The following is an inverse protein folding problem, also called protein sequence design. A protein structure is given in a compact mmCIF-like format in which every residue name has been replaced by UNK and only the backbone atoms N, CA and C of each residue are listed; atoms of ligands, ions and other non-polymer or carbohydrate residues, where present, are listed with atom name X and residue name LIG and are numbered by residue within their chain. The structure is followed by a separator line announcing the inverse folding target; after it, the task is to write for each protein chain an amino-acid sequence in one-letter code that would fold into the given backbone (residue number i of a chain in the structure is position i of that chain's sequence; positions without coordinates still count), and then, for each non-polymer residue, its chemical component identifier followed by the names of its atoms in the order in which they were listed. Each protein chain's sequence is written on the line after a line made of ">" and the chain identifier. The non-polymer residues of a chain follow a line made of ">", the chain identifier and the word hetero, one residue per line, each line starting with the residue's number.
data_IF_326387572517
#
_entry.id   IF_326387572517
#
_cell.length_a   1.000
_cell.length_b   1.000
_cell.length_c   1.000
_cell.angle_alpha   90.00
_cell.angle_beta   90.00
_cell.angle_gamma   90.00
#
_symmetry.space_group_name_H-M   'P 1'
#
loop_
_entity.id
_entity.type
_entity.pdbx_description
1 polymer ?
#
# COMPACT_ATOMS: atom_id res chain seq x y z
N UNK A 1 16.49 -2.04 23.56
CA UNK A 1 16.59 -0.79 23.25
C UNK A 1 15.23 -0.15 23.81
N UNK A 2 14.53 0.65 24.72
CA UNK A 2 13.29 1.11 24.78
C UNK A 2 12.55 1.40 23.94
N UNK A 3 11.23 1.03 24.21
CA UNK A 3 10.28 0.90 23.19
C UNK A 3 9.99 2.94 22.93
N UNK A 4 9.86 3.61 24.01
CA UNK A 4 9.87 5.24 23.96
C UNK A 4 10.70 5.60 23.04
N UNK A 5 11.93 5.33 22.89
CA UNK A 5 13.07 5.63 22.27
C UNK A 5 12.91 5.32 21.13
N UNK A 6 12.79 4.19 20.47
CA UNK A 6 12.26 3.77 19.11
C UNK A 6 11.30 4.52 18.92
N UNK A 7 10.16 4.54 19.34
CA UNK A 7 9.23 5.62 18.68
C UNK A 7 9.36 6.91 18.53
N UNK A 8 10.15 7.38 19.31
CA UNK A 8 10.47 8.82 19.31
C UNK A 8 11.73 9.37 18.16
N UNK A 9 12.46 8.30 17.91
CA UNK A 9 13.75 8.48 16.78
C UNK A 9 13.00 8.31 15.82
N UNK A 10 12.12 7.27 15.50
CA UNK A 10 11.17 7.12 14.13
C UNK A 10 10.20 8.32 13.66
N UNK A 11 9.61 8.88 15.05
CA UNK A 11 8.89 9.89 14.52
C UNK A 11 9.62 11.24 14.10
N UNK A 12 11.09 11.29 15.48
CA UNK A 12 12.15 12.35 14.09
C UNK A 12 12.67 12.53 12.82
N UNK A 13 12.87 11.20 12.95
CA UNK A 13 13.07 10.71 11.55
C UNK A 13 12.14 10.98 10.08
N UNK A 14 10.33 11.19 10.61
CA UNK A 14 9.36 11.05 10.13
C UNK A 14 9.74 12.78 9.28
N UNK A 15 9.58 13.30 10.79
CA UNK A 15 8.97 14.67 10.72
C UNK A 15 10.34 15.43 9.75
N UNK A 16 11.72 14.75 10.07
CA UNK A 16 12.47 15.62 8.98
C UNK A 16 12.93 14.91 7.34
N UNK A 17 12.11 13.83 7.35
CA UNK A 17 11.95 13.20 5.97
C UNK A 17 10.44 14.23 5.30
N UNK A 18 10.09 14.47 5.99
CA UNK A 18 8.74 15.56 4.96
C UNK A 18 9.07 16.53 4.43
N UNK A 19 8.83 16.57 2.96
CA UNK A 19 9.19 17.35 1.75
C UNK A 19 10.75 17.91 1.91
N UNK A 20 11.46 16.94 2.28
CA UNK A 20 13.03 16.40 2.57
C UNK A 20 13.60 16.54 0.72
N UNK A 21 14.37 17.02 -0.05
CA UNK A 21 14.76 16.40 -1.37
C UNK A 21 15.41 15.35 -1.41
N UNK A 22 15.15 14.58 -2.53
CA UNK A 22 15.38 13.39 -2.95
C UNK A 22 16.97 13.17 -2.74
N UNK A 23 18.07 13.91 -2.68
CA UNK A 23 19.15 13.71 -2.36
C UNK A 23 19.48 13.53 -1.27
N UNK A 24 18.73 14.16 -0.52
CA UNK A 24 19.17 14.26 1.60
C UNK A 24 18.13 12.99 2.10
N UNK A 25 17.77 12.67 1.13
CA UNK A 25 16.90 11.27 1.81
C UNK A 25 17.66 10.08 1.35
N UNK A 26 18.29 10.12 0.27
CA UNK A 26 19.39 9.01 0.04
C UNK A 26 20.62 8.92 1.23
N UNK A 27 20.94 10.09 1.69
CA UNK A 27 21.61 10.10 2.76
C UNK A 27 21.07 9.72 4.02
N UNK A 28 19.61 9.74 4.29
CA UNK A 28 19.49 9.29 5.75
C UNK A 28 18.95 7.56 5.36
N UNK A 29 19.04 7.14 4.32
CA UNK A 29 18.56 5.61 3.99
C UNK A 29 19.72 4.90 4.27
N UNK A 30 20.96 5.46 3.84
CA UNK A 30 22.67 4.98 3.81
C UNK A 30 23.23 4.95 5.15
N UNK A 31 22.87 5.55 6.28
CA UNK A 31 22.52 5.23 7.78
C UNK A 31 21.83 4.76 8.38
N UNK A 32 20.66 4.66 7.58
CA UNK A 32 19.28 4.07 8.48
C UNK A 32 19.73 2.58 7.38
N UNK A 33 19.68 2.21 6.80
CA UNK A 33 19.57 1.06 6.20
C UNK A 33 18.33 -0.33 5.79
N UNK A 34 18.30 -0.69 4.79
CA UNK A 34 17.00 -1.52 4.34
C UNK A 34 17.01 -2.54 5.24
N UNK A 35 17.91 -2.68 6.07
CA UNK A 35 17.25 -3.86 7.01
C UNK A 35 17.18 -3.41 8.29
N UNK A 36 17.96 -2.41 9.02
CA UNK A 36 16.93 -1.50 10.30
C UNK A 36 15.31 -1.34 9.76
N UNK A 37 14.99 -0.51 8.63
CA UNK A 37 13.61 -0.26 8.22
C UNK A 37 12.95 -1.62 8.21
N UNK A 38 13.31 -3.04 7.49
CA UNK A 38 12.27 -3.64 7.48
C UNK A 38 12.26 -4.31 9.52
N UNK A 39 13.55 -4.32 9.95
CA UNK A 39 13.01 -4.64 11.48
C UNK A 39 12.02 -3.76 11.95
N UNK A 40 12.50 -2.30 11.57
CA UNK A 40 10.97 -1.64 12.50
C UNK A 40 9.98 -1.63 12.04
N UNK A 41 9.56 -1.94 10.53
CA UNK A 41 7.80 -2.62 10.29
C UNK A 41 7.76 -3.67 11.06
N UNK A 42 8.43 -4.25 11.13
CA UNK A 42 8.60 -6.12 12.33
C UNK A 42 8.31 -5.34 13.64
N UNK A 43 8.75 -4.26 14.19
CA UNK A 43 9.03 -3.84 15.73
C UNK A 43 7.39 -5.07 16.46
N UNK A 44 8.19 -5.33 17.91
CA UNK A 44 7.02 -5.66 19.08
C UNK A 44 5.99 -4.44 19.07
N UNK A 45 6.04 -3.59 18.78
CA UNK A 45 5.54 -2.00 19.20
C UNK A 45 4.37 -1.78 18.06
N UNK A 46 2.99 -2.00 17.58
CA UNK A 46 2.24 -1.61 16.75
C UNK A 46 2.30 0.40 16.46
N UNK A 47 2.77 0.73 17.48
CA UNK A 47 2.81 2.52 17.69
C UNK A 47 4.53 2.54 16.59
N UNK A 48 5.69 2.10 16.88
CA UNK A 48 6.52 1.71 16.38
C UNK A 48 6.39 1.08 14.70
N UNK A 49 5.67 0.47 14.56
CA UNK A 49 5.66 -0.17 13.18
C UNK A 49 4.69 0.77 12.19
N UNK A 50 3.39 1.31 12.76
CA UNK A 50 3.10 2.68 12.33
C UNK A 50 3.43 3.81 11.80
N UNK A 51 4.46 4.29 12.61
CA UNK A 51 5.27 5.25 12.30
C UNK A 51 6.45 5.12 11.13
N UNK A 52 7.03 4.09 11.61
CA UNK A 52 7.90 3.86 10.19
C UNK A 52 7.40 3.25 9.36
N UNK A 53 6.18 3.04 8.96
CA UNK A 53 5.61 3.03 7.65
C UNK A 53 5.16 4.16 7.27
N UNK A 54 4.64 5.02 7.75
CA UNK A 54 4.49 6.39 7.76
C UNK A 54 6.04 7.02 7.71
N UNK A 55 6.83 6.57 8.27
CA UNK A 55 8.53 7.12 7.50
C UNK A 55 8.79 6.78 5.93
N UNK A 56 8.29 5.36 5.76
CA UNK A 56 8.65 4.84 4.23
C UNK A 56 7.39 5.74 3.27
N UNK A 57 5.88 6.45 3.79
CA UNK A 57 5.32 7.12 3.13
C UNK A 57 6.10 8.13 2.49
N UNK A 58 6.79 8.90 3.60
CA UNK A 58 7.30 10.33 3.56
C UNK A 58 8.89 9.88 2.42
N UNK A 59 9.37 9.31 2.66
CA UNK A 59 10.72 8.18 1.56
C UNK A 59 9.59 8.47 -0.04
N UNK A 60 8.68 7.49 -0.35
CA UNK A 60 7.91 7.75 -1.17
C UNK A 60 7.50 8.79 -2.04
N UNK A 61 7.04 10.15 -1.08
CA UNK A 61 6.46 10.98 -1.10
C UNK A 61 7.38 11.90 -2.37
N UNK A 62 6.99 12.29 -3.84
CA UNK A 62 8.22 13.20 -4.65
C UNK A 62 9.40 12.73 -5.16
N UNK A 63 9.96 11.23 -4.70
CA UNK A 63 10.97 10.71 -5.22
C UNK A 63 10.79 9.42 -6.41
N UNK A 64 10.67 9.54 -7.27
CA UNK A 64 10.62 8.54 -8.61
C UNK A 64 11.75 7.53 -8.21
N UNK A 65 12.72 7.42 -7.62
CA UNK A 65 14.01 6.45 -7.08
C UNK A 65 13.69 5.99 -5.88
N UNK A 66 13.11 6.63 -5.29
CA UNK A 66 12.56 5.99 -3.85
C UNK A 66 11.94 4.80 -3.74
N UNK A 67 11.37 3.87 -4.72
CA UNK A 67 10.75 3.22 -4.76
C UNK A 67 11.46 1.70 -4.79
N UNK A 68 12.60 2.24 -5.73
CA UNK A 68 14.01 1.14 -5.82
C UNK A 68 14.37 0.57 -4.04
N UNK A 69 14.37 1.53 -2.82
CA UNK A 69 14.39 0.93 -1.35
C UNK A 69 13.80 0.25 -0.96
N UNK A 70 12.29 0.25 -1.59
CA UNK A 70 11.27 -0.23 -0.90
C UNK A 70 11.03 -1.88 -1.76
N UNK A 71 11.38 -1.95 -2.45
CA UNK A 71 11.22 -3.13 -3.75
C UNK A 71 12.63 -4.04 -3.83
N UNK A 72 13.48 -3.41 -3.84
CA UNK A 72 15.28 -4.24 -3.37
C UNK A 72 15.43 -5.56 -4.43
N UNK A 73 16.50 -5.56 -4.18
CA UNK A 73 17.07 -6.82 -4.99
C UNK A 73 16.72 -8.02 -4.06
N UNK A 74 16.47 -7.48 -2.43
CA UNK A 74 15.97 -9.02 -1.83
C UNK A 74 14.60 -8.59 -1.21
N UNK A 75 13.67 -7.80 -1.82
CA UNK A 75 12.15 -7.41 -1.40
C UNK A 75 12.06 -6.93 0.21
N UNK A 76 13.15 -6.53 0.94
CA UNK A 76 13.63 -7.21 2.50
C UNK A 76 12.22 -6.29 3.06
N UNK A 77 11.72 -5.04 2.34
CA UNK A 77 11.24 -4.13 3.02
C UNK A 77 9.24 -4.42 2.61
N UNK A 78 9.24 -4.60 1.08
CA UNK A 78 7.68 -4.53 0.67
C UNK A 78 7.14 -6.52 1.16
N UNK A 79 8.68 -7.34 1.71
CA UNK A 79 8.18 -8.54 2.42
C UNK A 79 7.65 -8.30 4.11
N UNK A 80 8.06 -7.37 4.65
CA UNK A 80 8.23 -6.43 5.69
C UNK A 80 6.59 -6.37 6.06
N UNK A 81 6.25 -5.43 4.63
CA UNK A 81 5.13 -4.80 4.81
C UNK A 81 4.24 -5.42 4.39
N UNK A 82 4.10 -6.38 3.57
CA UNK A 82 3.26 -8.04 3.21
C UNK A 82 3.02 -8.49 4.40
N UNK A 83 3.65 -8.41 5.00
CA UNK A 83 3.64 -9.55 6.29
C UNK A 83 2.90 -8.90 7.50
N UNK A 84 2.59 -7.39 8.14
CA UNK A 84 2.21 -7.15 8.27
C UNK A 84 0.43 -6.65 8.48
N UNK A 85 0.49 -6.62 7.38
CA UNK A 85 -0.97 -6.38 6.36
C UNK A 85 -1.54 -7.85 5.92
N UNK A 86 -0.83 -8.90 5.86
CA UNK A 86 -1.35 -9.84 6.08
C UNK A 86 -1.68 -10.54 7.59
N UNK A 87 -0.84 -9.87 8.62
CA UNK A 87 -1.63 -10.03 9.78
C UNK A 87 -2.58 -9.89 10.80
N UNK A 88 -2.62 -8.59 9.71
CA UNK A 88 -3.64 -7.47 10.34
C UNK A 88 -3.33 -6.86 11.39
N UNK A 89 -1.98 -6.67 12.11
CA UNK A 89 -1.23 -6.70 13.19
C UNK A 89 -1.86 -5.32 14.25
N UNK A 90 -2.41 -4.38 13.44
CA UNK A 90 -3.36 -3.02 14.25
C UNK A 90 -3.54 -2.50 13.09
N UNK A 91 -4.87 -1.81 13.31
CA UNK A 91 -5.64 -0.82 12.31
C UNK A 91 -4.69 0.29 12.05
N UNK A 92 -3.77 1.10 12.97
CA UNK A 92 -3.29 1.94 12.05
C UNK A 92 -1.79 1.69 11.54
N UNK A 93 -1.34 0.38 11.89
CA UNK A 93 -0.64 -0.22 10.87
C UNK A 93 -1.02 -0.61 9.44
N UNK A 94 -2.16 -1.24 9.82
CA UNK A 94 -2.90 -1.76 8.22
C UNK A 94 -2.89 0.03 7.25
N UNK A 95 -3.65 0.62 8.07
CA UNK A 95 -4.02 2.17 7.30
C UNK A 95 -3.04 2.88 6.61
N UNK A 96 -1.79 2.79 7.42
CA UNK A 96 0.10 3.33 6.70
C UNK A 96 0.56 2.22 6.02
N UNK A 97 0.57 1.00 6.02
CA UNK A 97 0.68 -0.07 4.99
C UNK A 97 0.26 0.25 3.72
N UNK A 98 -1.42 -0.03 3.61
CA UNK A 98 -1.96 0.76 2.71
C UNK A 98 -1.63 1.92 2.14
N UNK A 99 -1.57 2.75 2.37
CA UNK A 99 -1.04 4.30 2.01
C UNK A 99 0.61 3.95 1.43
N UNK A 100 1.27 3.42 1.51
CA UNK A 100 2.53 3.06 1.08
C UNK A 100 2.19 2.06 0.25
N UNK A 101 1.18 1.19 -0.03
CA UNK A 101 0.80 0.39 -1.31
C UNK A 101 0.43 1.39 -1.85
N UNK A 102 -0.33 2.63 -2.03
CA UNK A 102 -0.89 3.33 -2.56
C UNK A 102 0.07 4.53 -3.55
N UNK A 103 0.98 4.51 -2.64
CA UNK A 103 2.08 5.18 -3.21
C UNK A 103 2.49 4.95 -4.26
N UNK A 104 3.23 3.58 -4.26
CA UNK A 104 3.66 2.24 -5.05
C UNK A 104 3.33 2.63 -5.99
N UNK A 105 1.58 2.41 -6.18
CA UNK A 105 1.07 1.96 -7.10
C UNK A 105 0.68 3.14 -8.21
N UNK A 106 1.18 4.27 -7.81
CA UNK A 106 0.75 6.03 -8.65
C UNK A 106 2.34 5.65 -9.64
N UNK A 107 3.42 4.63 -9.10
CA UNK A 107 4.72 4.50 -10.37
C UNK A 107 4.29 3.84 -11.38
N UNK A 108 5.35 3.46 -11.91
CA UNK A 108 5.12 2.61 -12.89
C UNK A 108 4.88 1.45 -13.28
N UNK A 109 4.50 0.51 -14.29
CA UNK A 109 4.20 -0.75 -14.57
C UNK A 109 4.77 -1.45 -12.98
N UNK A 110 5.88 -1.59 -12.85
CA UNK A 110 7.08 -2.69 -12.58
C UNK A 110 6.71 -2.57 -10.55
N UNK A 111 6.34 -1.09 -10.33
CA UNK A 111 6.42 -0.85 -8.86
C UNK A 111 4.49 -1.12 -8.61
N UNK A 112 3.23 -1.22 -9.68
CA UNK A 112 2.14 -1.53 -9.51
C UNK A 112 2.11 -3.12 -9.60
N UNK A 113 2.70 -3.98 -10.43
CA UNK A 113 3.11 -5.44 -9.89
C UNK A 113 3.75 -5.87 -8.91
N UNK A 114 4.71 -5.00 -8.78
CA UNK A 114 5.24 -5.52 -6.91
C UNK A 114 3.85 -5.05 -6.32
N UNK A 115 3.31 -4.68 -6.10
CA UNK A 115 2.05 -3.98 -5.37
C UNK A 115 0.95 -5.34 -5.65
N UNK A 116 0.73 -5.79 -7.07
CA UNK A 116 -0.20 -6.92 -7.01
C UNK A 116 -0.02 -8.14 -6.57
N UNK A 117 1.51 -8.37 -6.55
CA UNK A 117 1.80 -9.36 -5.87
C UNK A 117 1.85 -9.48 -4.18
N UNK A 118 2.03 -8.45 -3.55
CA UNK A 118 1.35 -8.18 -2.09
C UNK A 118 0.18 -8.46 -2.06
N UNK A 119 -1.20 -7.65 -2.44
CA UNK A 119 -2.49 -7.32 -2.47
C UNK A 119 -3.15 -8.62 -3.44
N UNK A 120 -2.94 -8.92 -4.00
CA UNK A 120 -3.70 -10.65 -4.66
C UNK A 120 -2.31 -11.33 -5.60
N UNK A 121 -1.37 -12.50 -4.73
CA UNK A 121 -0.06 -12.71 -5.54
C UNK A 121 -1.04 -13.87 -5.89
N UNK A 122 -0.31 -14.13 -7.40
CA UNK A 122 -0.11 -14.72 -8.05
C UNK A 122 -0.54 -16.42 -7.80
N UNK A 123 -0.45 -16.83 -6.63
CA UNK A 123 -0.24 -18.16 -5.83
C UNK A 123 -1.17 -17.94 -4.66
N UNK A 124 -2.59 -16.43 -4.61
CA UNK A 124 -3.18 -17.09 -3.47
C UNK A 124 -4.10 -17.86 -3.09
N UNK A 125 -3.90 -18.65 -1.73
CA UNK A 125 -4.36 -19.63 -1.43
C UNK A 125 -6.06 -19.53 -1.58
N UNK A 126 -6.81 -20.16 -2.41
CA UNK A 126 -8.22 -19.92 -2.50
C UNK A 126 -9.07 -20.05 -1.42
N UNK A 127 -8.49 -20.48 -0.45
CA UNK A 127 -8.96 -21.35 1.21
C UNK A 127 -9.14 -19.66 1.92
N UNK A 128 -8.16 -18.71 1.62
CA UNK A 128 -8.17 -17.07 2.46
C UNK A 128 -8.68 -16.34 1.81
N UNK A 129 -9.44 -15.75 2.00
CA UNK A 129 -9.78 -14.30 1.10
C UNK A 129 -8.38 -12.87 0.80
N UNK A 130 -8.53 -12.78 0.23
CA UNK A 130 -7.40 -11.84 0.26
C UNK A 130 -7.58 -10.57 1.48
N UNK A 131 -6.18 -10.10 2.32
CA UNK A 131 -6.90 -8.91 3.09
C UNK A 131 -6.97 -7.58 2.57
N UNK A 132 -7.30 -7.70 1.38
CA UNK A 132 -7.79 -6.52 0.82
C UNK A 132 -9.26 -6.67 1.23
N UNK A 133 -9.63 -7.77 0.62
CA UNK A 133 -11.34 -7.83 1.20
C UNK A 133 -11.59 -7.41 2.16
N UNK A 134 -10.70 -8.16 3.43
CA UNK A 134 -11.04 -7.98 4.89
C UNK A 134 -11.13 -6.37 5.25
N UNK A 135 -9.88 -5.94 4.65
CA UNK A 135 -9.37 -4.13 4.94
C UNK A 135 -10.90 -3.11 4.51
N UNK A 136 -11.30 -4.00 2.85
CA UNK A 136 -12.70 -3.11 2.61
C UNK A 136 -14.37 -3.66 3.38
N UNK A 137 -13.90 -4.06 4.32
CA UNK A 137 -15.08 -4.86 4.61
C UNK A 137 -14.79 -4.11 6.17
N UNK A 138 -13.86 -3.29 6.44
CA UNK A 138 -13.58 -3.04 7.92
C UNK A 138 -14.53 -1.95 8.61
N UNK A 139 -15.03 -1.55 10.00
CA UNK A 139 -15.56 -0.71 10.28
C UNK A 139 -14.96 0.79 10.08
N UNK A 140 -13.81 0.60 10.41
CA UNK A 140 -12.60 1.74 10.32
C UNK A 140 -12.60 2.50 8.62
N UNK A 141 -13.19 3.99 8.53
CA UNK A 141 -13.39 4.51 7.62
C UNK A 141 -11.94 4.44 6.85
N UNK A 142 -10.72 4.82 7.41
CA UNK A 142 -10.00 6.06 7.03
C UNK A 142 -8.88 4.28 6.22
N UNK A 143 -9.15 2.78 6.76
CA UNK A 143 -8.60 1.84 6.48
C UNK A 143 -9.36 1.33 4.67
N UNK A 144 -10.75 1.80 4.94
CA UNK A 144 -11.56 1.20 3.61
C UNK A 144 -10.93 2.05 2.61
N UNK A 145 -10.98 3.70 2.72
CA UNK A 145 -10.09 4.78 1.81
C UNK A 145 -8.97 4.61 1.83
N UNK A 146 -7.87 4.31 2.08
CA UNK A 146 -6.83 3.47 2.00
C UNK A 146 -6.47 2.44 0.82
N UNK A 147 -7.59 1.53 1.48
CA UNK A 147 -7.53 0.39 0.33
C UNK A 147 -8.12 0.69 -1.04
N UNK A 148 -8.93 1.17 -1.15
CA UNK A 148 -10.22 2.34 -2.87
C UNK A 148 -8.26 2.76 -3.13
N UNK A 149 -8.21 3.89 -2.37
CA UNK A 149 -7.26 4.54 -3.18
C UNK A 149 -5.70 3.78 -3.50
N UNK A 150 -4.82 2.87 -3.04
CA UNK A 150 -4.47 1.83 -3.46
C UNK A 150 -5.05 0.87 -4.66
N UNK A 151 -6.41 0.36 -4.82
CA UNK A 151 -6.63 -0.28 -5.92
C UNK A 151 -6.98 0.77 -6.73
N UNK A 152 -7.56 1.97 -6.64
CA UNK A 152 -7.26 3.45 -7.94
C UNK A 152 -6.23 3.57 -8.67
N UNK A 153 -5.45 3.61 -7.82
CA UNK A 153 -3.75 3.58 -8.80
C UNK A 153 -3.81 2.17 -8.81
N UNK A 154 -3.56 1.18 -8.74
CA UNK A 154 -3.34 0.17 -9.58
C UNK A 154 -3.91 -0.27 -10.99
N UNK A 155 -5.71 -0.07 -10.85
CA UNK A 155 -5.82 -0.06 -11.93
C UNK A 155 -6.65 1.24 -12.88
N UNK A 156 -5.38 2.44 -12.44
CA UNK A 156 -5.89 3.72 -12.97
C UNK A 156 -5.73 3.56 -14.93
N UNK A 157 -6.58 4.15 -15.72
CA UNK A 157 -6.58 3.75 -17.02
C UNK A 157 -5.61 3.96 -18.06
N UNK A 158 -5.10 3.47 -19.27
CA UNK A 158 -3.87 3.74 -19.79
C UNK A 158 -2.73 3.53 -19.20
N UNK A 159 -2.75 2.66 -18.57
CA UNK A 159 -1.73 1.86 -18.03
C UNK A 159 -1.43 0.36 -18.56
N UNK A 160 -0.48 0.18 -19.21
CA UNK A 160 -0.49 -1.53 -20.15
C UNK A 160 -1.16 -2.69 -20.06
N UNK A 161 -1.15 -2.78 -18.61
CA UNK A 161 -1.29 -3.78 -17.97
C UNK A 161 -2.10 -3.86 -17.08
N UNK A 162 -3.69 -2.43 -16.96
CA UNK A 162 -4.64 -2.55 -15.91
C UNK A 162 -5.81 -3.54 -16.46
N UNK A 163 -6.27 -4.18 -17.26
CA UNK A 163 -7.08 -4.85 -17.58
C UNK A 163 -6.68 -5.76 -17.15
N UNK A 164 -5.01 -6.55 -17.08
CA UNK A 164 -5.08 -8.01 -16.59
C UNK A 164 -4.60 -7.79 -14.82
N UNK A 165 -4.66 -6.80 -14.71
CA UNK A 165 -4.58 -6.39 -12.73
C UNK A 165 -6.64 -6.55 -12.50
N UNK A 166 -7.42 -5.75 -13.40
CA UNK A 166 -8.62 -5.96 -12.66
C UNK A 166 -9.59 -7.24 -13.15
N UNK A 167 -8.78 -8.18 -14.20
CA UNK A 167 -9.01 -9.63 -13.84
C UNK A 167 -8.53 -9.96 -12.87
N UNK A 168 -7.41 -10.04 -12.27
CA UNK A 168 -6.77 -10.63 -10.64
C UNK A 168 -7.53 -9.90 -9.69
N UNK A 169 -8.14 -8.70 -9.79
CA UNK A 169 -8.61 -8.19 -8.44
C UNK A 169 -10.19 -8.38 -8.69
N UNK A 170 -10.59 -9.12 -9.50
CA UNK A 170 -12.13 -9.57 -9.99
C UNK A 170 -12.01 -10.68 -9.69
N UNK A 171 -10.84 -12.14 -9.88
CA UNK A 171 -10.97 -13.25 -9.42
C UNK A 171 -10.83 -13.58 -7.72
N UNK A 172 -10.16 -12.88 -7.18
CA UNK A 172 -9.48 -12.52 -5.57
C UNK A 172 -11.35 -12.13 -5.45
N UNK A 173 -12.21 -11.44 -5.82
CA UNK A 173 -13.20 -10.67 -5.03
C UNK A 173 -13.58 -9.54 -4.72
N UNK A 174 -12.40 -8.82 -5.19
CA UNK A 174 -11.56 -7.49 -4.72
C UNK A 174 -13.15 -6.25 -5.22
N UNK A 175 -12.99 -6.58 -6.67
CA UNK A 175 -14.25 -5.34 -7.10
C UNK A 175 -15.84 -6.23 -6.62
N UNK A 176 -15.91 -7.63 -6.33
CA UNK A 176 -17.21 -8.08 -5.96
C UNK A 176 -17.16 -7.27 -4.59
N UNK A 177 -16.29 -7.02 -3.67
CA UNK A 177 -16.56 -6.18 -2.57
C UNK A 177 -16.87 -4.69 -2.47
N UNK A 178 -15.64 -4.41 -3.52
CA UNK A 178 -15.94 -3.12 -3.90
C UNK A 178 -17.67 -2.77 -4.38
N UNK A 179 -18.42 -3.51 -5.12
CA UNK A 179 -19.70 -3.67 -5.64
C UNK A 179 -20.36 -3.26 -4.45
N UNK A 180 -20.44 -4.02 -3.65
CA UNK A 180 -21.33 -4.20 -2.31
C UNK A 180 -21.24 -2.76 -1.05
N UNK A 181 -20.14 -1.95 -1.37
CA UNK A 181 -19.56 -0.86 -1.10
C UNK A 181 -20.44 0.50 -2.10
N UNK A 182 -21.40 0.53 -2.79
CA UNK A 182 -21.35 1.21 -4.03
C UNK A 182 -22.63 2.49 -2.26
N UNK A 183 -23.07 2.13 -1.56
CA UNK A 183 -23.83 3.46 -0.67
C UNK A 183 -22.94 3.01 0.85
N UNK A 184 -21.49 3.11 0.34
CA UNK A 184 -20.72 3.03 1.74
C UNK A 184 -21.18 4.42 2.64
N UNK A 185 -20.79 4.52 3.86
CA UNK A 185 -21.92 5.77 4.73
C UNK A 185 -20.78 6.75 4.66
N UNK A 186 -19.43 6.52 4.31
CA UNK A 186 -18.12 7.61 4.34
C UNK A 186 -18.52 8.13 2.69
N UNK A 187 -18.34 9.41 2.44
CA UNK A 187 -18.40 9.88 1.23
C UNK A 187 -17.20 10.08 0.39
N UNK A 188 -15.95 9.74 0.81
CA UNK A 188 -14.75 9.45 -0.18
C UNK A 188 -14.92 8.09 -0.30
N UNK A 189 -15.30 7.36 0.68
CA UNK A 189 -15.26 5.56 0.45
C UNK A 189 -16.17 5.78 -1.35
N UNK A 190 -17.42 6.24 -0.93
CA UNK A 190 -18.71 6.10 -1.83
C UNK A 190 -18.15 6.72 -2.96
N UNK A 191 -17.28 7.69 -3.03
CA UNK A 191 -16.61 8.62 -4.52
C UNK A 191 -15.81 7.35 -4.92
N UNK A 192 -15.12 7.00 -4.53
CA UNK A 192 -13.40 6.20 -4.92
C UNK A 192 -14.56 4.51 -5.18
N UNK A 193 -15.57 3.85 -4.80
CA UNK A 193 -15.88 2.98 -4.93
C UNK A 193 -16.45 3.27 -6.53
N UNK A 194 -17.32 4.38 -6.45
CA UNK A 194 -17.58 4.79 -7.95
C UNK A 194 -16.57 4.96 -8.89
N UNK A 195 -15.64 5.77 -8.47
CA UNK A 195 -14.00 5.78 -9.63
C UNK A 195 -13.21 4.48 -9.86
N UNK A 196 -13.82 2.95 -9.02
CA UNK A 196 -13.02 1.88 -9.60
C UNK A 196 -14.17 1.28 -10.30
N UNK A 197 -15.62 1.62 -10.00
CA UNK A 197 -16.29 0.67 -10.84
C UNK A 197 -16.39 1.32 -12.20
N UNK A 198 -15.79 2.84 -12.34
CA UNK A 198 -15.77 3.78 -13.50
C UNK A 198 -14.19 3.02 -14.96
N UNK A 199 -13.58 3.08 -13.54
CA UNK A 199 -12.19 2.40 -14.11
C UNK A 199 -12.61 1.18 -14.99
N UNK A 200 -13.07 0.24 -14.44
CA UNK A 200 -13.36 -1.42 -14.00
C UNK A 200 -14.27 -1.69 -15.67
N UNK A 201 -14.77 -0.80 -16.29
CA UNK A 201 -15.81 -0.56 -17.66
C UNK A 201 -14.94 0.02 -18.13
N UNK A 202 -14.09 0.87 -18.04
CA UNK A 202 -13.42 1.57 -19.28
C UNK A 202 -12.03 0.44 -19.69
N UNK A 203 -11.54 -0.51 -18.80
CA UNK A 203 -10.71 -1.17 -18.99
C UNK A 203 -11.43 -2.38 -19.78
N UNK A 204 -12.59 -2.93 -19.28
CA UNK A 204 -13.17 -3.77 -20.25
C UNK A 204 -13.25 -2.98 -21.83
N UNK A 205 -13.74 -2.09 -22.34
CA UNK A 205 -13.69 -1.70 -23.28
C UNK A 205 -12.26 -1.60 -24.33
N UNK A 206 -11.67 -1.40 -23.22
CA UNK A 206 -10.35 -1.09 -24.11
C UNK A 206 -9.32 -2.70 -24.18
N UNK A 207 -9.79 -3.66 -23.61
CA UNK A 207 -9.32 -4.82 -23.88
C UNK A 207 -10.00 -5.27 -24.94
N UNK A 208 -11.54 -5.00 -25.85
CA UNK A 208 -11.70 -5.36 -27.06
C UNK A 208 -11.49 -4.70 -28.46
N UNK A 209 -10.57 -3.65 -27.82
CA UNK A 209 -9.59 -3.23 -29.09
C UNK A 209 -8.16 -3.49 -29.33
#
# INVERSE_FOLDING_TARGET
>A
MDPTLRLKSVLALRNIMFLMNPKDKDLILKELTVSTLSSLICDSEHSVQEQTLALVQNLLDGYVGSVNYVIGEDGMVINAISRQLNSASATGVCIQGMLVLANMAAGNELNKEAVMDVTVPHRADRIKPSFVVNFLQSKDKQLRVATLWCILNLIYPNSESSSTRVARLQNAGVISQVKNMINDPCLDCKLRVRMVLEHCLDNAAAGFM
#
